data_IF_114536176812
#
_entry.id   IF_114536176812
#
_cell.length_a   1.000
_cell.length_b   1.000
_cell.length_c   1.000
_cell.angle_alpha   90.00
_cell.angle_beta   90.00
_cell.angle_gamma   90.00
#
_symmetry.space_group_name_H-M   'P 1'
#
loop_
_entity.id
_entity.type
_entity.pdbx_description
1 polymer ?
#
# COMPACT_ATOMS: atom_id res chain seq x y z
N UNK A 1 30.44 44.46 36.45
CA UNK A 1 30.57 43.93 34.89
C UNK A 1 31.05 42.57 35.51
N UNK A 2 30.22 41.97 35.57
CA UNK A 2 30.85 40.38 35.46
C UNK A 2 29.59 39.21 35.13
N UNK A 3 28.61 39.88 33.97
CA UNK A 3 27.50 39.07 33.39
C UNK A 3 27.92 38.84 31.90
N UNK A 4 28.86 39.63 31.47
CA UNK A 4 29.28 39.26 30.05
C UNK A 4 30.75 37.97 29.39
N UNK A 5 31.10 37.71 30.71
CA UNK A 5 32.28 37.06 30.56
C UNK A 5 31.32 35.09 30.64
N UNK A 6 29.99 34.90 30.81
CA UNK A 6 29.80 33.42 31.29
C UNK A 6 28.59 33.43 30.06
N UNK A 7 28.04 34.27 28.84
CA UNK A 7 27.83 34.26 27.88
C UNK A 7 28.67 33.67 26.44
N UNK A 8 29.90 34.25 26.41
CA UNK A 8 30.94 33.94 25.57
C UNK A 8 30.92 32.21 25.07
N UNK A 9 31.09 31.24 25.87
CA UNK A 9 30.94 29.93 25.25
C UNK A 9 30.30 29.40 24.84
N UNK A 10 29.35 30.15 25.20
CA UNK A 10 27.18 29.48 24.86
C UNK A 10 27.09 30.30 23.13
N UNK A 11 27.53 31.50 22.79
CA UNK A 11 27.61 31.85 21.84
C UNK A 11 28.30 31.00 20.80
N UNK A 12 29.43 30.47 21.35
CA UNK A 12 30.68 30.48 20.46
C UNK A 12 30.31 28.23 20.45
N UNK A 13 29.11 27.56 20.99
CA UNK A 13 28.75 26.73 20.92
C UNK A 13 27.38 26.76 19.76
N UNK A 14 26.74 27.52 19.79
CA UNK A 14 25.23 27.70 18.91
C UNK A 14 25.99 28.30 17.82
N UNK A 15 27.17 29.31 17.76
CA UNK A 15 27.67 29.40 16.15
C UNK A 15 28.52 27.73 15.28
N UNK A 16 28.84 27.45 16.41
CA UNK A 16 29.21 26.47 15.90
C UNK A 16 28.52 25.18 15.17
N UNK A 17 27.35 24.97 16.65
CA UNK A 17 26.27 24.27 15.91
C UNK A 17 25.37 24.77 14.59
N UNK A 18 25.28 25.77 14.69
CA UNK A 18 24.64 26.48 13.13
C UNK A 18 25.74 26.23 12.17
N UNK A 19 27.20 26.78 12.07
CA UNK A 19 27.95 26.10 11.47
C UNK A 19 28.19 25.28 10.59
N UNK A 20 28.24 24.24 11.81
CA UNK A 20 27.66 22.39 11.05
C UNK A 20 26.17 22.22 10.97
N UNK A 21 25.32 22.65 10.90
CA UNK A 21 23.92 22.47 10.73
C UNK A 21 23.96 23.26 9.17
N UNK A 22 24.54 24.27 8.85
CA UNK A 22 24.78 24.94 7.60
C UNK A 22 25.69 24.11 6.64
N UNK A 23 26.69 23.83 7.31
CA UNK A 23 27.76 22.82 6.21
C UNK A 23 26.94 21.51 6.29
N UNK A 24 25.91 20.85 7.26
CA UNK A 24 25.25 20.00 6.68
C UNK A 24 23.88 20.07 5.60
N UNK A 25 23.80 21.41 5.90
CA UNK A 25 22.80 21.43 4.50
C UNK A 25 23.29 22.08 3.40
N UNK A 26 24.60 22.37 3.63
CA UNK A 26 25.30 22.57 1.81
C UNK A 26 26.15 21.11 1.40
N UNK A 27 26.56 20.47 2.67
CA UNK A 27 27.24 19.16 1.61
C UNK A 27 25.82 18.26 1.24
N UNK A 28 24.61 18.33 1.73
CA UNK A 28 23.52 17.63 1.52
C UNK A 28 23.12 18.45 0.05
N UNK A 29 23.11 19.60 0.16
CA UNK A 29 22.47 20.40 -1.26
C UNK A 29 23.83 19.62 -2.03
N UNK A 30 24.96 19.82 -2.07
CA UNK A 30 26.29 19.10 -2.81
C UNK A 30 26.45 17.95 -3.13
N UNK A 31 25.70 17.07 -2.51
CA UNK A 31 25.76 15.72 -2.82
C UNK A 31 24.46 15.66 -3.38
N UNK A 32 23.54 16.40 -3.30
CA UNK A 32 22.07 16.42 -4.46
C UNK A 32 22.68 17.04 -5.97
N UNK A 33 24.27 18.04 -5.65
CA UNK A 33 24.37 18.58 -7.15
C UNK A 33 25.45 17.08 -7.87
N UNK A 34 26.27 16.64 -6.99
CA UNK A 34 27.05 15.58 -6.96
C UNK A 34 26.35 14.60 -8.00
N UNK A 35 25.31 14.32 -7.58
CA UNK A 35 24.23 13.07 -8.16
C UNK A 35 24.48 12.91 -9.91
N UNK A 36 25.15 12.26 -10.40
CA UNK A 36 25.06 12.52 -11.49
C UNK A 36 23.66 12.64 -12.11
N UNK A 37 23.80 13.60 -13.03
CA UNK A 37 22.25 13.88 -13.68
C UNK A 37 22.57 13.03 -15.25
N UNK A 38 22.09 11.79 -14.59
CA UNK A 38 21.21 10.81 -15.61
C UNK A 38 19.91 11.24 -15.38
N UNK A 39 19.12 11.93 -14.79
CA UNK A 39 17.31 12.09 -15.19
C UNK A 39 17.60 12.35 -16.64
N UNK A 40 17.35 11.32 -17.44
CA UNK A 40 17.34 10.94 -19.01
C UNK A 40 15.91 10.78 -19.05
N UNK A 41 14.87 11.96 -19.06
CA UNK A 41 13.90 11.93 -19.79
C UNK A 41 14.13 11.23 -21.40
N UNK A 42 13.33 10.13 -21.59
CA UNK A 42 13.99 9.66 -22.67
C UNK A 42 13.46 10.16 -23.98
N UNK A 43 14.64 10.61 -24.65
CA UNK A 43 14.97 10.94 -25.99
C UNK A 43 16.16 9.99 -26.60
N UNK A 44 16.05 9.23 -26.92
CA UNK A 44 17.43 8.12 -28.05
C UNK A 44 16.85 9.37 -29.57
N UNK A 45 17.29 10.21 -29.43
CA UNK A 45 17.21 10.27 -31.09
C UNK A 45 18.72 9.79 -31.71
N UNK A 46 18.97 8.97 -32.47
CA UNK A 46 19.63 8.25 -33.35
C UNK A 46 19.28 9.52 -34.08
N UNK A 47 20.70 10.10 -34.67
CA UNK A 47 21.24 9.34 -35.67
C UNK A 47 22.81 10.15 -35.84
N UNK A 48 23.76 9.45 -36.95
CA UNK A 48 24.88 9.87 -37.99
C UNK A 48 25.95 10.93 -37.31
N UNK A 49 27.07 10.15 -37.30
CA UNK A 49 28.47 10.92 -38.27
C UNK A 49 29.38 12.17 -37.33
N UNK A 50 30.37 11.22 -37.26
CA UNK A 50 31.79 11.63 -37.89
C UNK A 50 32.74 11.49 -37.26
N UNK A 51 33.83 10.76 -37.92
CA UNK A 51 35.36 10.85 -37.96
C UNK A 51 36.59 10.81 -37.06
N UNK A 52 37.04 10.21 -37.24
CA UNK A 52 38.74 10.04 -36.01
C UNK A 52 39.82 10.68 -35.93
N UNK A 53 40.39 11.16 -35.26
CA UNK A 53 41.56 11.54 -35.56
C UNK A 53 43.00 10.72 -33.95
N UNK A 54 43.57 10.09 -35.00
CA UNK A 54 44.89 9.68 -34.39
C UNK A 54 45.54 10.78 -33.90
N UNK A 55 46.49 10.35 -32.27
CA UNK A 55 47.84 10.49 -32.31
C UNK A 55 48.18 9.81 -31.09
N UNK A 56 49.54 9.47 -31.55
CA UNK A 56 50.72 8.80 -30.64
C UNK A 56 51.14 9.40 -29.23
N UNK A 57 51.41 8.52 -28.51
CA UNK A 57 52.60 8.75 -27.45
C UNK A 57 53.87 9.36 -27.62
N UNK A 58 54.65 9.63 -26.43
CA UNK A 58 54.85 8.68 -24.90
C UNK A 58 54.94 9.67 -23.95
N UNK A 59 56.26 9.38 -23.06
CA UNK A 59 55.37 9.13 -21.96
C UNK A 59 56.20 9.67 -20.20
N UNK A 60 55.78 10.20 -19.14
CA UNK A 60 56.53 9.50 -17.81
C UNK A 60 55.89 10.01 -16.67
N UNK A 61 55.49 8.67 -15.91
CA UNK A 61 55.75 8.72 -14.26
C UNK A 61 55.41 10.02 -13.18
N UNK A 62 54.45 9.65 -12.46
CA UNK A 62 54.41 9.24 -11.18
C UNK A 62 52.65 8.96 -10.65
N UNK A 63 52.73 7.70 -9.85
CA UNK A 63 52.02 7.85 -8.59
C UNK A 63 50.43 8.60 -8.58
N UNK A 64 49.50 7.31 -8.56
CA UNK A 64 48.23 7.07 -7.54
C UNK A 64 47.34 5.96 -8.15
N UNK A 65 47.00 5.66 -7.53
CA UNK A 65 45.82 4.45 -7.23
C UNK A 65 44.80 4.54 -8.28
N UNK A 66 45.05 3.84 -9.76
CA UNK A 66 43.76 3.63 -10.29
C UNK A 66 42.46 3.65 -10.13
N UNK A 67 41.49 5.03 -10.07
CA UNK A 67 40.01 4.83 -9.80
C UNK A 67 39.88 4.30 -11.66
N UNK A 68 39.44 3.29 -11.57
CA UNK A 68 38.92 2.92 -12.86
C UNK A 68 37.99 3.29 -13.21
N UNK A 69 37.86 4.39 -14.46
CA UNK A 69 36.95 5.17 -14.96
C UNK A 69 35.94 4.01 -15.11
N UNK A 70 34.57 4.11 -14.83
CA UNK A 70 33.57 2.86 -15.25
C UNK A 70 33.07 3.02 -16.35
N UNK A 71 33.21 2.60 -17.28
CA UNK A 71 33.05 2.72 -19.23
C UNK A 71 32.01 2.57 -19.19
N UNK A 72 31.37 3.77 -19.89
CA UNK A 72 29.84 4.34 -19.59
C UNK A 72 29.36 3.14 -20.49
N UNK A 73 29.82 2.30 -21.71
CA UNK A 73 29.25 1.28 -22.64
C UNK A 73 29.73 -0.37 -21.81
N UNK A 74 29.26 -0.62 -20.58
CA UNK A 74 29.32 -1.54 -19.61
C UNK A 74 28.18 -2.23 -20.02
N UNK A 75 28.39 -3.28 -21.20
CA UNK A 75 26.65 -3.66 -20.97
C UNK A 75 26.30 -4.72 -20.37
N UNK A 76 26.65 -4.89 -19.65
CA UNK A 76 26.18 -5.70 -18.60
C UNK A 76 25.40 -5.36 -17.62
N UNK A 77 25.13 -3.75 -17.03
CA UNK A 77 24.28 -3.16 -16.39
C UNK A 77 22.73 -4.33 -15.97
N UNK A 78 22.10 -4.83 -17.21
CA UNK A 78 21.15 -5.92 -17.14
C UNK A 78 21.67 -7.51 -16.49
N UNK A 79 22.43 -7.49 -15.84
CA UNK A 79 23.00 -8.61 -15.63
C UNK A 79 23.40 -8.51 -13.95
N UNK A 80 22.97 -7.20 -13.33
CA UNK A 80 23.62 -6.46 -12.32
C UNK A 80 22.25 -6.39 -11.64
N UNK A 81 21.00 -6.26 -12.36
CA UNK A 81 19.79 -6.37 -11.69
C UNK A 81 18.65 -7.34 -12.23
N UNK A 82 18.94 -8.50 -11.46
CA UNK A 82 17.78 -9.59 -12.32
C UNK A 82 16.58 -9.22 -11.84
N UNK A 83 15.61 -8.94 -12.62
CA UNK A 83 14.17 -8.76 -12.24
C UNK A 83 14.08 -10.03 -11.97
N UNK A 84 12.62 -10.23 -10.76
CA UNK A 84 12.06 -11.41 -10.39
C UNK A 84 10.88 -12.02 -11.69
N UNK A 85 11.42 -12.77 -12.38
CA UNK A 85 10.09 -13.15 -13.12
C UNK A 85 8.75 -13.65 -12.20
N UNK A 86 7.40 -12.93 -12.77
CA UNK A 86 6.73 -12.67 -11.75
C UNK A 86 5.82 -13.44 -12.85
N UNK A 87 6.04 -14.80 -12.91
CA UNK A 87 4.72 -15.72 -13.64
C UNK A 87 3.58 -16.07 -12.70
N UNK A 88 2.64 -16.50 -13.39
CA UNK A 88 1.55 -16.86 -12.85
C UNK A 88 1.47 -18.47 -12.00
N UNK A 89 1.14 -18.53 -11.18
CA UNK A 89 1.25 -19.82 -10.14
C UNK A 89 0.99 -21.12 -10.95
N UNK A 90 2.29 -22.34 -10.63
CA UNK A 90 2.04 -23.22 -10.86
C UNK A 90 0.61 -24.13 -10.86
N UNK A 91 0.09 -24.38 -12.25
CA UNK A 91 -0.69 -25.33 -11.87
C UNK A 91 -1.37 -26.29 -10.72
N UNK A 92 -2.86 -26.59 -10.55
CA UNK A 92 -3.01 -27.19 -9.06
C UNK A 92 -3.87 -27.69 -9.76
N UNK A 93 -4.68 -28.74 -8.79
CA UNK A 93 -6.05 -29.52 -9.27
C UNK A 93 -6.85 -28.62 -8.90
N UNK A 94 -8.17 -28.56 -9.19
CA UNK A 94 -9.12 -28.14 -9.06
C UNK A 94 -10.12 -28.05 -7.72
N UNK A 95 -9.75 -29.28 -7.04
CA UNK A 95 -10.10 -29.37 -5.53
C UNK A 95 -8.74 -29.59 -4.85
N UNK A 96 -7.91 -28.75 -5.10
CA UNK A 96 -6.52 -28.21 -3.92
C UNK A 96 -7.02 -27.57 -2.83
N UNK A 97 -6.49 -27.92 -1.46
CA UNK A 97 -7.08 -27.38 -0.20
C UNK A 97 -5.65 -26.68 -0.27
N UNK A 98 -5.69 -25.19 -0.42
CA UNK A 98 -4.45 -24.65 -0.29
C UNK A 98 -4.34 -23.99 1.52
N UNK A 99 -3.39 -24.60 1.80
CA UNK A 99 -2.50 -24.35 2.80
C UNK A 99 -2.72 -22.52 2.89
N UNK A 100 -3.25 -22.19 4.25
CA UNK A 100 -3.75 -20.62 4.10
C UNK A 100 -3.06 -19.94 6.27
N UNK A 101 -1.94 -19.07 5.82
CA UNK A 101 -1.87 -18.68 7.14
C UNK A 101 -2.46 -17.05 7.15
N UNK A 102 -2.92 -16.81 8.23
CA UNK A 102 -3.70 -15.35 8.25
C UNK A 102 -2.87 -14.50 9.31
N UNK A 103 -1.93 -13.29 8.47
CA UNK A 103 -1.10 -13.05 9.49
C UNK A 103 -1.79 -11.44 9.78
N UNK A 104 -1.46 -11.57 11.49
CA UNK A 104 -2.10 -10.09 11.76
C UNK A 104 -1.61 -9.26 12.51
N UNK A 105 -0.96 -8.10 12.03
CA UNK A 105 -0.68 -7.30 12.85
C UNK A 105 -1.69 -6.89 13.79
N UNK A 106 -1.15 -6.31 15.24
CA UNK A 106 -1.46 -5.94 16.13
C UNK A 106 -1.23 -5.05 17.52
N UNK A 107 -1.64 -4.16 17.73
CA UNK A 107 -1.09 -3.77 18.98
C UNK A 107 -1.95 -4.32 20.36
N UNK A 108 -0.85 -4.49 21.74
CA UNK A 108 -1.56 -5.05 22.78
C UNK A 108 -3.28 -4.79 23.22
N UNK A 109 -3.44 -3.63 22.72
CA UNK A 109 -5.28 -3.26 23.13
C UNK A 109 -6.16 -3.58 21.94
N UNK A 110 -5.59 -4.45 20.91
CA UNK A 110 -6.35 -4.35 19.95
C UNK A 110 -7.06 -6.17 20.23
N UNK A 111 -8.31 -5.89 20.29
CA UNK A 111 -9.20 -7.36 20.27
C UNK A 111 -8.96 -7.93 18.63
N UNK A 112 -8.90 -9.54 19.01
CA UNK A 112 -8.61 -10.26 18.07
C UNK A 112 -9.97 -11.56 17.88
N UNK A 113 -10.27 -11.50 18.94
CA UNK A 113 -11.27 -12.91 19.67
C UNK A 113 -12.17 -13.15 18.34
N UNK A 114 -12.72 -12.19 18.03
CA UNK A 114 -13.42 -12.58 16.40
C UNK A 114 -12.99 -13.52 15.72
N UNK A 115 -11.53 -13.36 15.24
CA UNK A 115 -10.96 -14.76 14.91
C UNK A 115 -11.24 -16.13 15.17
N UNK A 116 -10.92 -16.32 16.33
CA UNK A 116 -11.76 -17.56 16.87
C UNK A 116 -12.89 -17.84 17.23
N UNK A 117 -13.52 -16.97 17.06
CA UNK A 117 -15.13 -17.17 17.02
C UNK A 117 -15.67 -17.60 15.66
N UNK A 118 -15.15 -16.90 14.55
CA UNK A 118 -15.67 -16.71 13.53
C UNK A 118 -15.08 -17.88 12.52
N UNK A 119 -13.72 -18.27 13.12
CA UNK A 119 -12.39 -18.92 11.58
C UNK A 119 -11.52 -19.69 12.50
N UNK A 120 -12.39 -20.57 13.31
CA UNK A 120 -11.64 -21.26 13.95
C UNK A 120 -10.28 -22.32 13.91
N UNK A 121 -11.36 -22.77 12.13
CA UNK A 121 -10.08 -23.68 11.77
C UNK A 121 -8.73 -22.52 10.94
N UNK A 122 -8.92 -21.44 10.52
CA UNK A 122 -7.88 -20.18 10.02
C UNK A 122 -6.71 -20.44 11.01
N UNK A 123 -5.53 -20.78 10.83
CA UNK A 123 -3.98 -20.97 11.04
C UNK A 123 -3.67 -18.88 11.00
N UNK A 124 -3.34 -18.83 12.29
CA UNK A 124 -2.79 -17.15 12.07
C UNK A 124 -1.30 -17.36 12.94
N UNK A 125 -0.95 -16.53 12.34
CA UNK A 125 0.49 -15.52 12.91
C UNK A 125 -0.11 -14.28 13.48
N UNK A 126 -0.39 -14.20 14.65
CA UNK A 126 -0.20 -13.05 15.11
C UNK A 126 0.69 -12.27 16.18
N UNK A 127 1.15 -11.01 15.12
CA UNK A 127 2.37 -10.03 16.03
C UNK A 127 1.95 -9.42 16.48
N UNK A 128 2.68 -8.56 17.73
CA UNK A 128 2.01 -7.85 18.89
C UNK A 128 3.37 -6.61 18.48
N UNK A 129 2.73 -5.64 17.83
CA UNK A 129 4.15 -4.92 17.18
C UNK A 129 4.89 -3.73 18.82
N UNK A 130 4.04 -3.76 19.91
CA UNK A 130 4.18 -3.19 21.01
C UNK A 130 4.34 -3.81 22.58
N UNK A 131 4.38 -5.08 22.03
CA UNK A 131 4.93 -6.16 23.39
C UNK A 131 6.15 -7.05 23.05
N UNK A 132 6.98 -6.86 24.06
CA UNK A 132 8.29 -7.26 23.40
C UNK A 132 8.33 -8.59 23.98
N UNK A 133 7.50 -8.80 24.95
CA UNK A 133 7.17 -10.56 25.48
C UNK A 133 6.24 -11.21 24.40
N UNK A 134 5.36 -10.90 23.25
CA UNK A 134 4.87 -11.11 23.02
C UNK A 134 5.55 -12.92 22.04
N UNK A 135 4.80 -13.87 21.85
CA UNK A 135 5.44 -14.74 21.13
C UNK A 135 5.88 -14.47 20.10
N UNK A 136 4.85 -13.92 19.32
CA UNK A 136 5.78 -13.24 17.85
C UNK A 136 5.54 -11.63 18.09
N UNK A 137 6.50 -11.39 17.85
CA UNK A 137 7.25 -9.97 18.46
C UNK A 137 8.31 -9.36 17.06
N UNK A 138 7.97 -8.19 15.99
CA UNK A 138 8.81 -7.62 15.22
C UNK A 138 10.21 -7.19 16.00
N UNK A 139 11.64 -7.14 15.23
CA UNK A 139 12.55 -6.68 15.60
C UNK A 139 12.71 -5.44 16.71
N UNK A 140 11.84 -4.21 15.86
CA UNK A 140 11.56 -3.03 16.27
C UNK A 140 9.80 -2.56 16.33
N UNK A 141 8.87 -2.36 16.94
CA UNK A 141 7.75 -1.54 16.24
C UNK A 141 8.04 0.09 15.67
N UNK A 142 8.69 -0.30 14.06
CA UNK A 142 8.95 0.85 12.99
C UNK A 142 7.99 0.65 11.88
N UNK A 143 7.41 1.42 11.27
CA UNK A 143 6.64 1.41 10.01
C UNK A 143 5.70 0.63 10.47
N UNK A 144 5.01 1.12 11.25
CA UNK A 144 3.71 -0.30 11.62
C UNK A 144 3.64 -1.53 11.24
N UNK A 145 2.32 -2.16 10.02
CA UNK A 145 2.21 -3.41 9.27
C UNK A 145 3.97 -3.99 9.07
N UNK A 146 4.45 -3.10 8.31
CA UNK A 146 5.51 -3.43 7.13
C UNK A 146 6.35 -3.65 7.83
N UNK A 147 7.27 -3.87 9.82
CA UNK A 147 8.29 -4.45 10.03
C UNK A 147 7.78 -6.25 10.26
N UNK A 148 6.22 -5.92 10.65
CA UNK A 148 5.84 -7.61 10.82
C UNK A 148 5.60 -8.23 9.60
N UNK A 149 5.46 -7.46 8.73
CA UNK A 149 4.98 -8.31 7.49
C UNK A 149 6.28 -8.92 6.89
N UNK A 150 7.13 -8.14 6.73
CA UNK A 150 8.42 -8.13 6.16
C UNK A 150 9.32 -9.34 7.33
N UNK A 151 9.01 -8.84 8.60
CA UNK A 151 9.65 -10.07 9.60
C UNK A 151 9.00 -11.34 9.24
N UNK A 152 7.37 -11.47 9.14
CA UNK A 152 6.91 -12.92 8.77
C UNK A 152 7.39 -13.36 7.24
N UNK A 153 7.77 -12.86 6.51
CA UNK A 153 8.27 -13.43 5.28
C UNK A 153 9.70 -14.30 5.60
N UNK A 154 10.57 -13.12 6.58
CA UNK A 154 11.89 -13.37 6.38
C UNK A 154 11.97 -14.67 7.04
N UNK A 155 11.28 -14.66 8.40
CA UNK A 155 11.25 -16.03 9.52
C UNK A 155 11.23 -17.28 9.01
N UNK A 156 9.56 -17.03 7.95
CA UNK A 156 9.13 -18.36 7.06
C UNK A 156 9.42 -18.50 5.73
N UNK A 157 10.26 -18.06 5.11
CA UNK A 157 10.36 -17.88 3.60
C UNK A 157 10.44 -18.89 3.12
N UNK A 158 11.42 -20.20 3.95
CA UNK A 158 11.66 -21.66 3.20
C UNK A 158 10.51 -22.85 3.71
N UNK A 159 9.33 -21.99 4.47
CA UNK A 159 8.04 -22.85 4.73
C UNK A 159 6.52 -22.07 4.86
N UNK A 160 6.54 -21.09 4.12
CA UNK A 160 5.43 -20.23 3.62
C UNK A 160 4.18 -21.48 3.66
N UNK A 161 3.38 -21.10 3.78
CA UNK A 161 1.80 -21.86 3.15
C UNK A 161 1.67 -21.45 1.98
N UNK A 162 0.62 -21.84 1.13
CA UNK A 162 0.39 -21.83 -0.38
C UNK A 162 -0.07 -20.76 -0.41
N UNK A 163 -1.04 -19.95 0.79
CA UNK A 163 -1.25 -18.57 0.25
C UNK A 163 -1.18 -18.07 2.12
N UNK A 164 -0.62 -16.97 2.04
CA UNK A 164 -0.46 -16.19 3.36
C UNK A 164 -1.31 -14.74 2.83
N UNK A 165 -2.18 -14.65 4.01
CA UNK A 165 -2.81 -13.34 4.02
C UNK A 165 -2.31 -12.31 5.45
N UNK A 166 -2.67 -11.29 4.64
CA UNK A 166 -1.82 -9.83 5.30
C UNK A 166 -2.65 -8.93 5.90
N UNK A 167 -3.01 -8.66 7.01
CA UNK A 167 -4.86 -7.62 7.07
C UNK A 167 -3.88 -7.01 8.97
N UNK A 168 -4.78 -6.02 8.72
CA UNK A 168 -4.84 -5.37 10.47
C UNK A 168 -5.75 -6.20 11.41
N UNK A 169 -5.94 -5.60 12.63
CA UNK A 169 -6.47 -6.74 13.48
C UNK A 169 -8.50 -6.20 13.40
N UNK A 170 -8.64 -5.22 12.88
CA UNK A 170 -9.80 -4.84 12.95
C UNK A 170 -10.67 -5.13 12.16
N UNK A 171 -11.90 -6.21 12.64
CA UNK A 171 -12.80 -6.93 12.15
C UNK A 171 -14.12 -5.97 11.18
N UNK A 172 -14.55 -4.86 11.90
CA UNK A 172 -14.90 -3.48 11.03
C UNK A 172 -14.57 -2.70 10.45
N UNK A 173 -13.99 -2.31 9.58
CA UNK A 173 -13.52 -1.00 9.31
C UNK A 173 -13.44 -0.66 7.94
N UNK A 174 -13.24 0.61 7.51
CA UNK A 174 -13.19 1.65 6.58
C UNK A 174 -11.97 0.76 5.36
N UNK A 175 -11.08 0.28 6.42
CA UNK A 175 -10.57 -0.52 4.93
C UNK A 175 -10.76 -1.55 4.40
N UNK A 176 -11.90 -2.09 4.83
CA UNK A 176 -12.73 -3.44 4.00
C UNK A 176 -13.33 -2.63 3.42
N UNK A 177 -13.81 -3.75 2.35
CA UNK A 177 -14.69 -2.95 1.07
C UNK A 177 -16.29 -3.13 1.80
N UNK A 178 -17.09 -2.51 1.41
CA UNK A 178 -18.52 -1.65 1.77
C UNK A 178 -19.28 -3.34 1.18
N UNK A 179 -19.10 -3.13 -0.07
CA UNK A 179 -19.70 -4.68 -0.63
C UNK A 179 -19.56 -5.88 0.45
N UNK A 180 -18.78 -6.16 0.96
CA UNK A 180 -17.86 -7.07 1.89
C UNK A 180 -18.31 -6.67 3.74
N UNK A 181 -19.99 -5.56 3.83
CA UNK A 181 -19.81 -5.13 4.40
C UNK A 181 -18.87 -4.44 5.30
N UNK A 182 -18.16 -4.50 4.87
CA UNK A 182 -16.87 -3.74 5.78
C UNK A 182 -16.25 -4.84 6.92
N UNK A 183 -16.78 -6.24 6.51
CA UNK A 183 -16.34 -7.56 7.92
C UNK A 183 -15.19 -8.51 6.81
N UNK A 184 -13.85 -8.50 8.20
CA UNK A 184 -12.74 -9.04 7.67
C UNK A 184 -13.27 -10.73 7.82
N UNK A 185 -14.15 -11.18 8.75
CA UNK A 185 -14.57 -12.33 8.43
C UNK A 185 -15.35 -12.78 6.96
N UNK A 186 -15.97 -12.41 6.22
CA UNK A 186 -16.49 -12.17 5.03
C UNK A 186 -15.31 -12.15 4.43
N UNK A 187 -14.67 -11.34 4.03
CA UNK A 187 -13.11 -10.93 2.96
C UNK A 187 -12.62 -12.10 3.42
N UNK A 188 -11.94 -12.60 4.26
CA UNK A 188 -11.14 -14.17 4.73
C UNK A 188 -12.04 -14.74 4.15
N UNK A 189 -12.85 -15.24 4.72
CA UNK A 189 -14.31 -16.88 4.19
C UNK A 189 -13.80 -16.59 3.13
N UNK A 190 -14.42 -15.67 2.15
CA UNK A 190 -14.55 -15.62 0.61
C UNK A 190 -13.51 -15.35 -0.08
N UNK A 191 -12.40 -15.18 -0.14
CA UNK A 191 -11.02 -14.80 -0.50
C UNK A 191 -10.83 -16.71 -1.77
N UNK A 192 -10.62 -16.12 -2.84
CA UNK A 192 -10.90 -17.53 -4.02
C UNK A 192 -9.00 -17.53 -3.51
N UNK A 193 -8.47 -18.50 -2.92
CA UNK A 193 -7.10 -18.84 -2.69
C UNK A 193 -6.41 -19.40 -4.05
N UNK A 194 -7.47 -19.93 -5.13
CA UNK A 194 -7.17 -20.50 -6.23
C UNK A 194 -6.59 -19.04 -7.29
N UNK A 195 -7.27 -18.09 -7.24
CA UNK A 195 -6.93 -17.07 -7.74
C UNK A 195 -5.63 -16.09 -7.19
N UNK A 196 -5.77 -16.40 -5.91
CA UNK A 196 -4.48 -15.50 -4.86
C UNK A 196 -3.01 -16.66 -5.82
N UNK A 197 -2.80 -17.71 -5.67
CA UNK A 197 -2.33 -18.68 -6.35
C UNK A 197 -1.68 -18.13 -7.98
N UNK A 198 -2.80 -18.43 -8.72
CA UNK A 198 -2.56 -18.43 -9.75
C UNK A 198 -2.53 -16.68 -10.37
N UNK A 199 -2.61 -15.84 -9.73
CA UNK A 199 -2.21 -14.55 -9.89
C UNK A 199 -0.38 -14.15 -9.20
N UNK A 200 -0.42 -14.56 -7.75
CA UNK A 200 0.22 -14.89 -6.67
C UNK A 200 0.28 -13.26 -5.57
N UNK A 201 -0.72 -12.42 -6.36
CA UNK A 201 -1.19 -11.14 -5.08
C UNK A 201 -2.25 -10.88 -5.96
N UNK A 202 -3.11 -10.45 -4.58
CA UNK A 202 -3.96 -10.37 -4.28
C UNK A 202 -4.39 -8.70 -3.64
N UNK A 203 -4.36 -7.83 -3.79
CA UNK A 203 -4.72 -6.38 -3.05
C UNK A 203 -6.20 -6.90 -2.11
N UNK A 204 -6.45 -7.34 -1.01
CA UNK A 204 -7.64 -7.59 0.04
C UNK A 204 -8.98 -6.63 -0.86
N UNK A 205 -7.65 -5.26 -1.35
CA UNK A 205 -9.16 -4.12 -1.06
C UNK A 205 -9.40 -3.91 -2.54
N UNK A 206 -10.71 -4.11 -3.33
CA UNK A 206 -11.09 -4.10 -4.63
C UNK A 206 -11.60 -2.60 -5.14
N UNK A 207 -12.02 -2.44 -4.28
CA UNK A 207 -12.64 -0.77 -4.63
C UNK A 207 -11.15 0.10 -4.79
N UNK A 208 -11.44 1.32 -5.49
CA UNK A 208 -10.52 2.07 -6.49
C UNK A 208 -10.12 3.36 -5.73
N UNK A 209 -11.37 3.43 -4.77
CA UNK A 209 -10.94 5.17 -4.03
C UNK A 209 -10.33 4.07 -2.86
N UNK A 210 -9.48 4.75 -1.76
CA UNK A 210 -8.29 5.28 -2.16
C UNK A 210 -7.15 4.71 -3.10
N UNK A 211 -6.40 4.90 -3.89
CA UNK A 211 -5.12 4.33 -4.53
C UNK A 211 -4.94 4.25 -6.06
N UNK A 212 -6.38 4.36 -6.39
CA UNK A 212 -6.33 4.25 -8.20
C UNK A 212 -7.45 4.90 -9.02
N UNK A 213 -7.04 5.08 -10.29
CA UNK A 213 -6.02 3.98 -10.66
C UNK A 213 -4.94 5.57 -10.82
N UNK A 214 -4.80 6.45 -10.34
CA UNK A 214 -3.51 7.48 -10.63
C UNK A 214 -3.62 8.58 -9.22
N UNK A 215 -2.86 7.63 -8.32
CA UNK A 215 -2.69 8.12 -6.69
C UNK A 215 -1.28 8.96 -6.24
N UNK A 216 -0.27 8.00 -6.61
CA UNK A 216 1.24 8.70 -6.39
C UNK A 216 2.04 9.44 -7.31
N UNK A 217 2.06 10.21 -7.29
CA UNK A 217 3.10 10.96 -7.97
C UNK A 217 4.72 11.32 -7.32
N UNK A 218 5.56 9.96 -7.55
CA UNK A 218 6.95 10.16 -6.64
C UNK A 218 7.93 11.62 -7.01
N UNK A 219 7.18 11.91 -8.48
CA UNK A 219 8.37 13.35 -8.82
C UNK A 219 7.51 14.65 -8.47
N UNK A 220 6.74 15.06 -7.46
CA UNK A 220 6.04 15.81 -6.96
C UNK A 220 6.61 15.85 -5.61
N UNK A 221 6.97 17.19 -5.46
CA UNK A 221 8.13 17.42 -4.16
C UNK A 221 7.04 18.77 -3.26
N UNK A 222 5.94 19.13 -3.14
CA UNK A 222 5.62 19.54 -2.94
C UNK A 222 4.32 18.86 -1.87
N UNK A 223 4.25 19.56 -0.29
CA UNK A 223 3.73 18.62 0.72
C UNK A 223 2.20 18.86 0.17
N UNK A 224 1.12 17.50 0.19
CA UNK A 224 0.25 17.10 0.13
C UNK A 224 -0.32 16.86 1.35
N UNK A 225 -1.07 17.37 1.82
CA UNK A 225 -1.89 17.37 3.55
C UNK A 225 -2.37 15.93 3.38
N UNK A 226 -3.25 15.51 2.17
CA UNK A 226 -3.78 13.80 2.29
C UNK A 226 -2.53 12.66 1.43
N UNK A 227 -1.48 13.57 1.10
CA UNK A 227 -0.60 12.45 0.21
C UNK A 227 0.80 12.74 0.95
N UNK A 228 0.92 12.89 2.59
CA UNK A 228 1.94 13.13 3.06
C UNK A 228 3.50 13.08 2.32
N UNK A 229 3.15 11.16 2.71
CA UNK A 229 4.41 10.29 1.98
C UNK A 229 4.76 10.52 0.68
N UNK A 230 4.34 11.57 -0.52
CA UNK A 230 4.47 11.59 -1.81
C UNK A 230 5.94 12.40 -1.84
N UNK A 231 6.28 13.21 -0.75
CA UNK A 231 7.08 14.26 -1.15
C UNK A 231 8.84 13.21 -0.94
N UNK A 232 8.44 12.57 -0.08
CA UNK A 232 9.31 10.99 0.23
C UNK A 232 9.21 9.82 -0.70
N UNK A 233 8.79 10.21 -1.46
CA UNK A 233 8.55 8.83 -2.53
C UNK A 233 9.76 8.79 -3.02
N UNK A 234 10.47 9.61 -4.36
CA UNK A 234 11.24 9.38 -5.07
C UNK A 234 12.43 9.26 -4.12
N UNK A 235 12.90 10.05 -3.06
CA UNK A 235 13.92 9.57 -2.28
C UNK A 235 14.54 7.72 -1.89
N UNK A 236 13.00 8.00 -1.26
CA UNK A 236 12.52 5.94 -0.59
C UNK A 236 12.89 5.28 -1.61
N UNK A 237 12.05 5.53 -3.45
CA UNK A 237 12.04 4.85 -3.91
C UNK A 237 13.64 4.63 -4.32
N UNK A 238 14.46 5.31 -4.76
CA UNK A 238 15.98 5.39 -4.44
C UNK A 238 16.92 4.54 -3.83
N UNK A 239 16.27 4.63 -2.70
CA UNK A 239 16.94 3.85 -1.64
C UNK A 239 16.13 2.10 -1.45
N UNK A 240 15.05 1.95 -1.96
CA UNK A 240 14.77 0.56 -1.70
C UNK A 240 14.86 0.35 -2.83
N UNK A 241 14.96 0.55 -3.85
CA UNK A 241 14.99 0.33 -5.48
C UNK A 241 15.92 0.60 -6.33
N UNK A 242 17.66 0.81 -6.35
CA UNK A 242 18.39 1.84 -6.57
C UNK A 242 18.74 1.31 -7.75
N UNK A 243 18.60 0.45 -8.58
CA UNK A 243 17.99 -0.18 -10.06
C UNK A 243 17.32 -0.03 -10.86
N UNK A 244 16.05 0.23 -10.42
CA UNK A 244 14.63 1.50 -10.97
C UNK A 244 14.36 2.55 -11.11
N UNK A 245 14.21 2.60 -12.35
CA UNK A 245 13.75 3.89 -12.53
C UNK A 245 12.44 4.38 -11.23
N UNK A 246 12.50 5.52 -11.27
CA UNK A 246 11.82 6.32 -10.18
C UNK A 246 10.38 6.67 -11.17
N UNK A 247 9.06 5.77 -10.68
CA UNK A 247 7.91 5.83 -11.53
C UNK A 247 7.10 7.36 -11.68
N UNK A 248 6.39 7.80 -12.50
CA UNK A 248 6.01 8.90 -12.57
C UNK A 248 4.52 8.72 -11.91
N UNK A 249 4.24 7.25 -11.66
CA UNK A 249 2.62 7.11 -10.97
C UNK A 249 3.44 5.83 -10.32
N UNK A 250 2.40 5.74 -9.04
CA UNK A 250 2.34 4.66 -8.39
C UNK A 250 0.94 4.28 -8.05
N UNK A 251 0.43 3.16 -8.06
CA UNK A 251 -1.27 3.61 -7.62
C UNK A 251 -1.70 1.49 -7.54
N UNK A 252 -2.59 1.57 -6.49
CA UNK A 252 -3.03 0.42 -6.25
C UNK A 252 -4.14 0.72 -5.14
N UNK A 253 -5.08 -0.26 -4.39
CA UNK A 253 -6.30 0.31 -3.71
C UNK A 253 -5.52 0.07 -2.31
N UNK A 254 -5.74 0.96 -1.47
CA UNK A 254 -5.06 1.70 -0.22
C UNK A 254 -4.74 0.09 0.84
N UNK A 255 -4.42 0.80 1.76
CA UNK A 255 -4.51 -0.10 2.91
C UNK A 255 -3.68 -1.37 3.65
N UNK A 256 -2.54 -1.25 2.43
CA UNK A 256 -1.42 -2.98 2.81
C UNK A 256 -2.08 -3.53 3.53
N UNK A 257 -3.21 -4.23 3.00
CA UNK A 257 -3.95 -5.56 3.26
C UNK A 257 -3.75 -6.38 1.31
N UNK A 258 -3.09 -7.36 1.67
CA UNK A 258 -2.81 -8.59 0.42
C UNK A 258 -2.84 -9.96 0.83
N UNK A 259 -2.95 -10.58 0.03
CA UNK A 259 -2.77 -12.09 -0.10
C UNK A 259 -1.74 -12.65 -1.42
N UNK A 260 -0.72 -13.50 -0.66
CA UNK A 260 0.38 -13.90 -1.83
C UNK A 260 0.52 -14.88 -1.60
N UNK A 261 0.65 -16.04 -2.75
CA UNK A 261 1.24 -17.16 -3.09
C UNK A 261 2.66 -17.44 -2.39
N UNK A 262 3.13 -18.34 -2.28
CA UNK A 262 4.46 -18.61 -1.74
C UNK A 262 5.13 -18.67 -2.76
N UNK A 263 4.82 -18.97 -3.86
CA UNK A 263 5.67 -18.68 -5.26
C UNK A 263 6.25 -17.20 -5.64
N UNK A 264 5.25 -16.77 -5.52
CA UNK A 264 4.94 -15.21 -5.69
C UNK A 264 6.18 -14.71 -4.77
N UNK A 265 6.34 -14.78 -3.02
CA UNK A 265 7.03 -14.87 -2.64
C UNK A 265 8.72 -14.82 -2.85
N UNK A 266 8.32 -16.21 -3.01
CA UNK A 266 10.21 -16.89 -3.24
C UNK A 266 10.76 -16.58 -4.87
N UNK A 267 9.60 -15.77 -5.96
CA UNK A 267 9.91 -15.26 -6.76
C UNK A 267 10.91 -13.93 -6.99
N UNK A 268 11.35 -13.54 -5.40
CA UNK A 268 12.30 -12.63 -5.39
C UNK A 268 13.17 -13.69 -4.07
N UNK A 269 14.31 -13.58 -4.09
CA UNK A 269 15.72 -13.61 -2.96
C UNK A 269 14.97 -13.69 -1.42
N UNK A 270 15.12 -13.95 -0.28
CA UNK A 270 15.21 -13.57 0.70
C UNK A 270 16.04 -12.32 1.19
N UNK A 271 17.10 -12.40 0.83
CA UNK A 271 18.11 -11.49 0.86
C UNK A 271 17.59 -10.11 0.40
N UNK A 272 16.46 -9.75 -0.19
CA UNK A 272 15.33 -8.69 -1.43
C UNK A 272 14.79 -8.14 0.31
N UNK A 273 13.78 -9.12 0.61
CA UNK A 273 13.04 -8.59 2.21
C UNK A 273 14.17 -8.27 3.48
N UNK A 274 14.98 -9.19 3.09
CA UNK A 274 16.14 -8.91 4.30
C UNK A 274 16.48 -7.21 4.63
N UNK A 275 17.25 -6.48 2.61
CA UNK A 275 17.52 -5.19 2.84
C UNK A 275 16.30 -4.55 2.81
N UNK A 276 14.84 -4.49 2.36
CA UNK A 276 13.74 -3.75 2.81
C UNK A 276 13.53 -3.83 4.05
N UNK A 277 13.56 -4.49 5.11
CA UNK A 277 13.24 -4.89 6.17
C UNK A 277 14.84 -3.67 7.07
N UNK A 278 16.08 -3.91 6.43
CA UNK A 278 16.81 -3.09 6.98
C UNK A 278 16.52 -1.38 6.76
N UNK A 279 16.16 -1.30 5.70
CA UNK A 279 15.62 -0.01 4.90
C UNK A 279 14.68 1.11 6.43
N UNK A 280 13.68 -0.18 6.54
CA UNK A 280 13.36 0.61 7.16
C UNK A 280 13.60 0.90 8.67
N UNK A 281 14.19 -0.27 9.17
CA UNK A 281 15.52 0.17 9.96
C UNK A 281 16.17 1.14 10.58
N UNK A 282 16.61 1.46 9.61
CA UNK A 282 17.49 2.69 9.02
C UNK A 282 17.30 4.51 8.94
N UNK A 283 16.01 4.19 8.29
CA UNK A 283 15.47 5.58 7.73
C UNK A 283 15.32 6.13 8.71
N UNK A 284 15.60 7.91 8.56
CA UNK A 284 15.37 8.65 9.74
C UNK A 284 14.05 9.06 9.59
N UNK A 285 12.74 8.48 9.16
CA UNK A 285 11.45 8.85 8.76
C UNK A 285 10.63 8.44 9.86
N UNK A 286 9.69 8.61 10.13
CA UNK A 286 8.71 8.53 11.28
C UNK A 286 8.03 7.39 10.80
N UNK A 287 7.46 6.38 11.36
CA UNK A 287 6.97 5.29 10.91
C UNK A 287 5.55 5.51 10.41
N UNK A 288 4.43 6.62 10.49
CA UNK A 288 3.93 6.91 9.98
C UNK A 288 3.97 7.28 8.44
N UNK A 289 5.25 8.29 8.31
CA UNK A 289 5.52 8.21 7.08
C UNK A 289 6.00 6.99 5.92
N UNK A 290 7.17 6.25 6.62
CA UNK A 290 7.66 4.68 6.07
C UNK A 290 6.75 3.94 5.87
N UNK A 291 5.78 3.56 6.58
CA UNK A 291 4.64 2.78 7.02
C UNK A 291 3.87 3.29 5.17
N UNK A 292 3.51 4.39 4.90
CA UNK A 292 2.81 5.02 4.30
C UNK A 292 3.44 4.96 2.69
N UNK A 293 4.40 4.98 2.69
CA UNK A 293 5.42 4.45 1.93
C UNK A 293 5.08 3.63 1.39
N UNK A 294 5.50 2.29 2.11
CA UNK A 294 5.20 0.98 1.98
C UNK A 294 3.74 0.75 1.36
N UNK A 295 2.81 0.77 1.71
CA UNK A 295 1.50 0.66 1.33
C UNK A 295 1.37 1.09 0.44
N UNK A 296 2.32 1.90 -0.66
CA UNK A 296 2.35 1.90 -2.14
C UNK A 296 3.68 1.27 -3.28
N UNK A 297 3.85 0.78 -2.39
CA UNK A 297 5.39 0.03 -2.69
C UNK A 297 4.79 -1.51 -3.42
N UNK A 298 4.21 -2.36 -2.28
CA UNK A 298 4.18 -3.58 -2.16
C UNK A 298 3.54 -4.09 -3.91
N UNK A 299 2.25 -3.29 -4.59
CA UNK A 299 2.53 -3.87 -5.84
C UNK A 299 3.50 -4.31 -6.77
N UNK A 300 4.25 -3.00 -6.52
CA UNK A 300 5.95 -3.04 -7.18
C UNK A 300 6.40 -4.23 -6.91
N UNK A 301 6.89 -4.42 -5.37
CA UNK A 301 7.36 -5.43 -4.64
C UNK A 301 7.12 -6.73 -5.17
N UNK A 302 5.65 -7.24 -5.74
CA UNK A 302 4.91 -8.63 -5.74
C UNK A 302 4.51 -8.43 -7.32
N UNK A 303 4.10 -7.48 -7.94
CA UNK A 303 4.18 -7.86 -9.18
C UNK A 303 4.83 -7.18 -10.50
N UNK A 304 5.60 -6.31 -9.80
CA UNK A 304 6.80 -5.17 -10.77
C UNK A 304 6.00 -4.19 -11.36
N UNK A 305 5.18 -4.05 -11.23
CA UNK A 305 4.01 -2.76 -12.04
C UNK A 305 3.91 -2.05 -10.60
N UNK A 306 4.24 -0.54 -11.56
CA UNK A 306 3.73 0.28 -10.99
C UNK A 306 2.48 0.71 -10.24
N UNK A 307 1.93 0.53 -11.42
CA UNK A 307 0.08 0.72 -11.61
C UNK A 307 -0.74 -1.01 -11.53
N UNK A 308 -1.18 -1.22 -10.16
CA UNK A 308 -1.80 -2.45 -10.22
C UNK A 308 -3.17 -2.07 -9.73
N UNK A 309 -4.08 -1.54 -10.53
CA UNK A 309 -5.39 -1.37 -10.58
C UNK A 309 -6.53 -2.32 -11.28
N UNK A 310 -6.63 -3.63 -10.84
CA UNK A 310 -7.52 -4.85 -11.36
C UNK A 310 -9.11 -3.92 -12.02
N UNK A 311 -10.03 -3.61 -12.97
CA UNK A 311 -11.46 -3.51 -12.36
C UNK A 311 -12.00 -4.44 -11.05
N UNK A 312 -12.56 -3.34 -10.73
CA UNK A 312 -13.35 -3.79 -9.30
C UNK A 312 -14.25 -5.11 -9.16
N UNK A 313 -15.34 -4.77 -10.36
CA UNK A 313 -15.99 -6.10 -10.88
C UNK A 313 -15.20 -7.36 -10.90
N UNK A 314 -14.22 -7.25 -11.33
CA UNK A 314 -13.15 -8.71 -11.77
C UNK A 314 -13.04 -9.01 -10.61
N UNK A 315 -12.59 -8.15 -9.87
CA UNK A 315 -11.34 -8.58 -8.61
C UNK A 315 -12.61 -8.74 -7.59
N UNK A 316 -13.86 -8.19 -7.52
CA UNK A 316 -14.90 -8.67 -6.29
C UNK A 316 -15.45 -10.28 -6.71
N UNK A 317 -15.87 -10.65 -7.94
CA UNK A 317 -15.88 -11.63 -9.00
C UNK A 317 -15.11 -12.78 -8.81
N UNK A 318 -14.09 -12.40 -9.07
CA UNK A 318 -13.03 -13.95 -8.93
C UNK A 318 -11.98 -13.46 -7.82
N UNK A 319 -12.40 -12.75 -7.14
CA UNK A 319 -11.26 -12.88 -5.49
C UNK A 319 -12.67 -12.84 -4.73
N UNK A 320 -13.91 -12.70 -4.38
CA UNK A 320 -14.67 -12.94 -3.44
C UNK A 320 -16.07 -13.48 -3.80
N UNK A 321 -16.26 -13.62 -5.06
CA UNK A 321 -17.68 -14.28 -5.56
C UNK A 321 -18.47 -13.93 -5.55
N UNK A 322 -18.46 -12.23 -6.13
CA UNK A 322 -19.35 -11.27 -6.19
C UNK A 322 -19.27 -10.61 -8.08
N UNK A 323 -20.45 -11.48 -8.41
CA UNK A 323 -20.68 -11.06 -9.68
C UNK A 323 -21.55 -10.75 -10.24
N UNK A 324 -21.26 -9.36 -10.82
CA UNK A 324 -22.36 -8.08 -11.24
C UNK A 324 -22.96 -8.95 -12.49
N UNK A 325 -21.94 -9.83 -13.76
CA UNK A 325 -22.19 -9.96 -15.18
C UNK A 325 -21.97 -9.29 -15.43
N UNK A 326 -20.89 -8.48 -15.65
CA UNK A 326 -19.83 -7.33 -16.81
C UNK A 326 -20.12 -6.06 -15.82
N UNK A 327 -19.02 -5.10 -16.17
CA UNK A 327 -18.86 -3.62 -15.71
C UNK A 327 -19.88 -3.17 -15.39
N UNK A 328 -20.61 -3.11 -16.59
CA UNK A 328 -21.94 -2.02 -16.38
C UNK A 328 -22.69 -2.52 -15.57
N UNK A 329 -23.20 -3.26 -15.06
CA UNK A 329 -24.03 -3.90 -14.17
C UNK A 329 -23.29 -3.50 -12.65
N UNK A 330 -22.11 -3.78 -12.81
CA UNK A 330 -21.32 -3.31 -11.54
C UNK A 330 -21.57 -1.28 -11.10
N UNK A 331 -21.47 -0.79 -12.44
CA UNK A 331 -21.58 0.26 -12.40
C UNK A 331 -22.60 0.61 -11.78
N UNK A 332 -23.42 0.28 -12.55
CA UNK A 332 -25.15 0.65 -12.05
C UNK A 332 -25.55 0.74 -10.46
N UNK A 333 -24.78 -0.68 -10.03
CA UNK A 333 -25.02 -0.87 -8.78
C UNK A 333 -24.11 0.20 -8.06
N UNK A 334 -22.94 0.69 -7.77
CA UNK A 334 -21.70 1.51 -7.29
C UNK A 334 -22.58 2.84 -7.28
N UNK A 335 -23.14 3.06 -8.67
CA UNK A 335 -23.68 4.28 -8.35
C UNK A 335 -24.72 4.88 -7.51
N UNK A 336 -25.58 3.69 -7.87
CA UNK A 336 -26.81 3.47 -6.53
C UNK A 336 -26.44 3.41 -5.04
N UNK A 337 -25.19 3.08 -4.70
CA UNK A 337 -24.67 2.57 -3.44
C UNK A 337 -23.92 3.66 -3.12
N UNK A 338 -23.28 4.20 -3.99
CA UNK A 338 -22.79 5.49 -3.37
C UNK A 338 -24.06 6.97 -3.52
N UNK A 339 -24.96 7.08 -4.23
CA UNK A 339 -25.86 8.10 -3.84
C UNK A 339 -26.56 7.69 -2.44
N UNK A 340 -26.66 6.55 -1.86
CA UNK A 340 -27.26 5.82 -1.16
C UNK A 340 -26.12 6.23 0.57
N UNK A 341 -24.47 6.22 -0.01
CA UNK A 341 -23.51 6.66 1.43
C UNK A 341 -23.60 8.12 0.99
N UNK A 342 -23.60 9.03 0.15
CA UNK A 342 -23.64 10.28 0.10
C UNK A 342 -25.05 10.68 1.17
N UNK A 343 -25.82 10.50 0.83
CA UNK A 343 -27.26 10.44 1.79
C UNK A 343 -27.21 10.02 3.23
N UNK A 344 -26.41 9.16 3.66
CA UNK A 344 -25.94 8.69 4.83
C UNK A 344 -25.14 9.43 5.60
N UNK A 345 -23.94 10.16 4.78
CA UNK A 345 -23.12 10.94 5.32
C UNK A 345 -23.79 12.61 5.69
N UNK A 346 -24.73 12.82 4.85
CA UNK A 346 -25.30 14.15 5.14
C UNK A 346 -26.02 13.72 6.37
N UNK A 347 -27.30 12.48 6.51
CA UNK A 347 -27.81 12.19 8.02
C UNK A 347 -26.41 12.28 8.98
N UNK A 348 -25.56 11.79 8.93
CA UNK A 348 -24.62 12.02 9.92
C UNK A 348 -24.28 13.04 10.10
N UNK A 349 -23.83 13.43 9.24
CA UNK A 349 -23.85 15.36 8.97
C UNK A 349 -24.61 16.45 10.14
N UNK A 350 -25.77 16.24 9.65
CA UNK A 350 -27.17 16.91 10.35
C UNK A 350 -27.31 16.39 11.72
N UNK A 351 -27.42 15.21 12.28
CA UNK A 351 -27.45 14.23 13.54
C UNK A 351 -26.17 14.84 14.02
N UNK A 352 -24.73 14.88 13.94
CA UNK A 352 -23.55 15.61 14.69
C UNK A 352 -23.68 17.06 14.54
N UNK A 353 -24.22 18.14 13.72
CA UNK A 353 -24.38 19.15 14.26
C UNK A 353 -25.51 19.69 15.04
N UNK A 354 -26.67 18.81 15.25
CA UNK A 354 -27.79 19.04 16.17
C UNK A 354 -27.11 18.47 18.05
N UNK A 355 -26.13 17.03 17.91
CA UNK A 355 -25.65 16.99 18.86
C UNK A 355 -24.30 17.54 19.65
N UNK A 356 -23.93 18.51 18.56
CA UNK A 356 -22.88 19.58 18.98
C UNK A 356 -23.65 20.40 19.98
N UNK A 357 -24.65 21.37 19.15
CA UNK A 357 -25.62 22.32 19.75
C UNK A 357 -26.08 22.05 21.01
N UNK A 358 -26.89 20.41 21.58
CA UNK A 358 -27.55 20.16 22.67
C UNK A 358 -25.97 19.97 23.53
N UNK A 359 -24.97 19.51 23.10
CA UNK A 359 -23.76 19.63 23.98
C UNK A 359 -23.59 20.77 24.91
N UNK A 360 -23.44 21.52 23.73
CA UNK A 360 -22.65 23.26 24.31
C UNK A 360 -24.17 23.79 25.00
N UNK A 361 -25.47 23.73 24.48
CA UNK A 361 -26.05 23.86 25.63
C UNK A 361 -26.11 23.27 26.74
N UNK A 362 -26.06 22.19 26.94
CA UNK A 362 -26.52 21.27 28.49
C UNK A 362 -24.85 21.77 29.33
N UNK A 363 -23.67 22.07 28.71
CA UNK A 363 -23.03 22.62 29.80
C UNK A 363 -22.93 23.78 29.17
N UNK A 364 -23.61 24.37 29.33
CA UNK A 364 -23.85 25.85 29.68
C UNK A 364 -23.28 27.35 28.93
N UNK A 365 -22.26 26.41 27.59
CA UNK A 365 -21.79 26.87 26.58
C UNK A 365 -22.55 27.84 25.53
N UNK A 366 -23.38 28.92 26.12
CA UNK A 366 -24.85 29.31 25.29
C UNK A 366 -24.07 30.24 23.97
N UNK A 367 -22.94 30.92 24.42
CA UNK A 367 -21.98 31.55 23.08
C UNK A 367 -22.11 31.09 22.64
N UNK A 368 -21.31 29.83 22.53
CA UNK A 368 -20.74 28.63 21.27
C UNK A 368 -22.18 28.19 20.67
N UNK A 369 -22.91 27.80 20.97
CA UNK A 369 -24.18 27.30 20.92
C UNK A 369 -24.83 27.90 19.63
N UNK A 370 -24.63 29.15 20.13
CA UNK A 370 -25.37 30.53 18.91
C UNK A 370 -24.62 30.40 17.71
N UNK A 371 -23.02 30.01 17.67
CA UNK A 371 -22.39 30.15 16.46
C UNK A 371 -22.95 28.75 15.79
N UNK A 372 -22.62 28.12 16.39
CA UNK A 372 -22.70 26.67 15.66
C UNK A 372 -24.18 26.50 14.79
N UNK A 373 -23.71 25.81 13.91
CA UNK A 373 -25.24 26.10 12.58
C UNK A 373 -26.06 25.26 12.69
N UNK A 374 -27.15 25.45 13.51
CA UNK A 374 -28.33 24.58 13.50
C UNK A 374 -28.82 24.01 12.21
N UNK A 375 -28.79 22.90 12.13
CA UNK A 375 -29.61 21.29 11.12
C UNK A 375 -31.09 21.80 11.06
N UNK A 376 -31.26 22.10 9.30
CA UNK A 376 -32.77 22.08 9.30
C UNK A 376 -33.70 20.97 9.40
N UNK A 377 -35.16 21.82 10.26
CA UNK A 377 -35.79 20.74 10.96
C UNK A 377 -36.39 20.38 9.97
N UNK A 378 -36.42 18.62 9.56
CA UNK A 378 -37.02 17.91 8.87
C UNK A 378 -36.45 17.59 7.95
N UNK A 379 -35.46 17.47 7.59
CA UNK A 379 -34.33 17.10 6.65
C UNK A 379 -33.83 15.68 7.39
N UNK A 380 -34.15 15.56 8.53
CA UNK A 380 -33.39 13.97 8.95
C UNK A 380 -34.58 12.62 8.53
N UNK A 381 -35.93 13.30 8.44
CA UNK A 381 -36.99 12.50 8.20
C UNK A 381 -36.53 12.22 6.53
N UNK A 382 -36.20 13.41 5.61
CA UNK A 382 -36.13 13.00 4.10
C UNK A 382 -35.29 12.65 3.91
N UNK A 383 -33.96 12.61 4.99
CA UNK A 383 -32.77 11.81 4.69
C UNK A 383 -33.34 10.17 4.34
N UNK A 384 -33.41 10.08 5.97
CA UNK A 384 -33.44 8.46 6.45
C UNK A 384 -34.75 8.07 5.21
N UNK A 385 -35.63 8.84 4.51
CA UNK A 385 -37.09 8.11 3.64
C UNK A 385 -36.04 7.44 2.38
N UNK A 386 -35.18 8.30 1.91
CA UNK A 386 -34.76 8.52 0.98
C UNK A 386 -33.22 7.02 0.39
N UNK A 387 -32.87 6.79 2.41
CA UNK A 387 -32.29 5.91 2.31
C UNK A 387 -32.91 4.38 2.53
N UNK A 388 -34.11 4.55 3.31
CA UNK A 388 -35.16 3.85 2.93
C UNK A 388 -35.69 3.02 1.77
N UNK A 389 -35.74 3.97 1.13
CA UNK A 389 -35.70 3.73 0.05
C UNK A 389 -34.93 2.85 -1.18
N UNK A 390 -33.66 3.73 -1.38
CA UNK A 390 -32.57 3.14 -1.68
C UNK A 390 -31.93 1.55 -1.42
N UNK A 391 -31.97 0.98 -0.10
CA UNK A 391 -31.23 0.19 0.56
C UNK A 391 -31.94 -1.06 0.09
N UNK A 392 -33.32 -1.54 -0.35
CA UNK A 392 -34.02 -2.40 -0.72
C UNK A 392 -33.50 -3.13 -2.28
N UNK A 393 -32.94 -2.09 -3.30
CA UNK A 393 -32.59 -1.94 -4.36
C UNK A 393 -30.86 -2.15 -4.07
N UNK A 394 -30.39 -1.87 -3.15
CA UNK A 394 -29.01 -2.29 -3.48
C UNK A 394 -28.24 -3.28 -3.00
N UNK A 395 -29.71 -4.17 -1.67
CA UNK A 395 -29.21 -5.64 -1.16
C UNK A 395 -29.45 -6.45 -1.86
N UNK A 396 -30.63 -6.28 -2.68
CA UNK A 396 -31.07 -7.31 -3.39
C UNK A 396 -30.10 -7.40 -5.12
N UNK A 397 -29.72 -6.28 -5.34
CA UNK A 397 -28.57 -6.56 -6.79
C UNK A 397 -27.48 -7.07 -6.10
N UNK A 398 -26.98 -6.56 -4.72
CA UNK A 398 -25.71 -7.19 -3.92
C UNK A 398 -25.67 -9.01 -3.84
N UNK A 399 -26.81 -9.17 -2.89
CA UNK A 399 -27.15 -10.56 -3.02
C UNK A 399 -27.45 -11.42 -4.77
N UNK A 400 -28.03 -10.83 -5.27
CA UNK A 400 -27.84 -11.44 -6.52
C UNK A 400 -26.79 -11.92 -7.43
N UNK A 401 -25.89 -10.92 -6.98
CA UNK A 401 -24.30 -10.64 -7.10
C UNK A 401 -23.74 -11.81 -6.59
N UNK A 402 -24.25 -12.23 -5.38
CA UNK A 402 -23.55 -13.47 -4.29
C UNK A 402 -23.53 -14.29 -5.02
N UNK A 403 -25.16 -14.77 -5.20
CA UNK A 403 -26.10 -16.04 -5.61
C UNK A 403 -25.16 -16.18 -6.78
N UNK A 404 -24.99 -15.28 -7.93
CA UNK A 404 -24.14 -16.11 -9.40
C UNK A 404 -22.70 -16.16 -9.10
N UNK A 405 -21.76 -15.40 -8.37
CA UNK A 405 -20.57 -15.86 -7.96
C UNK A 405 -20.42 -16.96 -6.96
N UNK A 406 -21.44 -17.50 -6.52
CA UNK A 406 -21.06 -18.98 -5.93
C UNK A 406 -21.67 -20.39 -6.40
N UNK A 407 -23.00 -20.11 -7.01
CA UNK A 407 -23.70 -21.05 -7.68
C UNK A 407 -23.09 -21.14 -9.71
N UNK A 408 -22.14 -20.30 -9.82
CA UNK A 408 -21.62 -20.55 -10.97
C UNK A 408 -20.12 -20.18 -11.49
N UNK A 409 -19.23 -21.55 -10.95
CA UNK A 409 -18.05 -20.87 -11.94
C UNK A 409 -17.40 -20.70 -12.99
N UNK A 410 -18.44 -20.83 -14.08
CA UNK A 410 -18.27 -20.63 -15.08
C UNK A 410 -18.35 -19.28 -15.69
N UNK A 411 -19.48 -18.65 -14.82
CA UNK A 411 -20.03 -17.06 -14.85
C UNK A 411 -18.24 -16.70 -14.35
N UNK A 412 -18.01 -16.80 -12.82
CA UNK A 412 -16.50 -16.22 -12.55
C UNK A 412 -15.33 -16.02 -13.79
N UNK A 413 -14.99 -17.41 -14.40
CA UNK A 413 -14.34 -17.27 -15.19
C UNK A 413 -14.67 -16.60 -16.40
N UNK A 414 -15.70 -16.51 -17.17
CA UNK A 414 -16.43 -15.47 -18.15
C UNK A 414 -16.02 -14.22 -17.65
N UNK A 415 -16.39 -13.53 -16.62
CA UNK A 415 -16.34 -12.43 -16.13
C UNK A 415 -14.65 -12.05 -16.42
N UNK A 416 -13.77 -12.28 -16.07
CA UNK A 416 -12.14 -12.23 -16.03
C UNK A 416 -11.60 -12.69 -17.84
N UNK A 417 -12.61 -13.22 -18.30
CA UNK A 417 -12.20 -13.60 -19.84
C UNK A 417 -11.36 -14.93 -19.81
N UNK A 418 -11.36 -15.89 -18.99
CA UNK A 418 -10.29 -16.90 -18.91
C UNK A 418 -11.76 -18.22 -19.39
N UNK A 419 -10.90 -18.70 -20.11
CA UNK A 419 -11.69 -20.26 -20.57
C UNK A 419 -11.60 -20.93 -19.45
N UNK A 420 -13.44 -22.05 -19.65
CA UNK A 420 -13.20 -22.37 -18.18
C UNK A 420 -13.67 -23.88 -18.74
N UNK A 421 -13.17 -24.84 -17.74
CA UNK A 421 -13.71 -26.53 -18.35
C UNK A 421 -14.48 -26.95 -17.58
N UNK A 422 -15.17 -28.11 -17.57
CA UNK A 422 -15.86 -28.87 -16.76
C UNK A 422 -14.75 -29.08 -15.67
N UNK A 423 -15.17 -28.95 -14.15
CA UNK A 423 -14.01 -29.70 -13.44
C UNK A 423 -13.09 -28.23 -12.70
N UNK A 424 -12.50 -27.44 -13.56
CA UNK A 424 -12.08 -26.36 -13.16
C UNK A 424 -12.49 -26.16 -12.19
N UNK A 425 -11.79 -25.49 -10.86
CA UNK A 425 -12.66 -24.97 -9.44
C UNK A 425 -12.73 -23.52 -9.76
N UNK A 426 -12.78 -22.39 -8.99
CA UNK A 426 -13.18 -20.83 -9.01
C UNK A 426 -12.00 -20.13 -9.50
#
# INVERSE_FOLDING_TARGET
MAVHRRFIPILALVSVAVLFLLYQSLTVRETLRGLPQKIGLGEVTGDETRVPINNELPPKSNGTAKHTPVNPEDKDYVNWNPKPEFKGGSPRPGNHNYTTTFVVAKTIDEDINWIKENLPDLHTAVYVADDPFAPLHPPKNKGHEVMIYLTYIIDHYDELPDVSIFMHSHRYTWHNDDILDSDAVVMLSRLNRARVWRDGYHNMRCGWDPGCPDWMHPGEVEEDAFRQEQSQLAKSWSELFPLDEVPSVLAQPCCAQFALSSERIRARPQASYVWYRDWLLRTPLGDFISGRIWEYVWQFVFTGSNIFCPKPHMCFCDGYGVCFGGEEKYNEWIDTRQQMRNIEGELRDWEEKGRNIEEAEAEGRTKEAEQLERPEPGKDAKLKKAIEELRPVVDRVRKEAFERGMNDPEARAREIGREWKEGDGY
#
